data_IF_285179976408
#
_entry.id   IF_285179976408
#
_cell.length_a   1.000
_cell.length_b   1.000
_cell.length_c   1.000
_cell.angle_alpha   90.00
_cell.angle_beta   90.00
_cell.angle_gamma   90.00
#
_symmetry.space_group_name_H-M   'P 1'
#
loop_
_entity.id
_entity.type
_entity.pdbx_description
1 polymer ?
#
# COMPACT_ATOMS: atom_id res chain seq x y z
N UNK A 1 27.80 -1.20 10.42
CA UNK A 1 29.08 -1.26 10.00
C UNK A 1 29.44 -2.32 8.95
N UNK A 2 30.72 -1.85 8.26
CA UNK A 2 31.26 -2.42 6.96
C UNK A 2 32.60 -3.07 7.95
N UNK A 3 32.51 -4.34 7.04
CA UNK A 3 33.76 -5.21 6.93
C UNK A 3 34.04 -4.70 5.59
N UNK A 4 35.39 -3.92 4.51
CA UNK A 4 35.85 -3.88 3.67
C UNK A 4 37.24 -4.69 3.69
N UNK A 5 37.24 -5.37 2.12
CA UNK A 5 38.58 -5.95 2.20
C UNK A 5 39.65 -4.85 1.99
N UNK A 6 40.79 -4.47 2.63
CA UNK A 6 42.04 -4.05 2.47
C UNK A 6 42.55 -3.80 1.50
N UNK A 7 42.84 -4.90 0.47
CA UNK A 7 43.24 -5.24 -0.93
C UNK A 7 42.82 -5.70 -1.88
N UNK A 8 42.80 -5.92 -3.28
CA UNK A 8 42.40 -6.55 -4.00
C UNK A 8 42.60 -8.14 -3.97
N UNK A 9 41.99 -8.84 -4.08
CA UNK A 9 42.01 -10.32 -3.99
C UNK A 9 41.65 -10.77 -5.62
N UNK A 10 41.59 -12.27 -5.40
CA UNK A 10 41.16 -12.54 -6.76
C UNK A 10 39.13 -12.44 -6.88
N UNK A 11 38.62 -12.15 -5.96
CA UNK A 11 37.23 -12.34 -6.01
C UNK A 11 36.96 -10.86 -5.99
N UNK A 12 37.95 -10.09 -5.65
CA UNK A 12 36.95 -8.16 -4.77
C UNK A 12 38.29 -7.18 -5.17
N UNK A 13 37.51 -6.33 -5.28
CA UNK A 13 38.89 -4.97 -5.38
C UNK A 13 38.84 -4.65 -4.09
N UNK A 14 39.60 -3.91 -3.67
CA UNK A 14 40.23 -3.30 -2.58
C UNK A 14 38.98 -2.15 -2.33
N UNK A 15 38.40 -2.11 -0.86
CA UNK A 15 37.09 -1.63 -0.48
C UNK A 15 35.96 -2.23 -1.12
N UNK A 16 35.89 -3.48 -1.39
CA UNK A 16 34.69 -4.27 -1.27
C UNK A 16 33.89 -4.71 -0.09
N UNK A 17 32.86 -4.39 0.38
CA UNK A 17 32.12 -4.64 1.14
C UNK A 17 31.90 -5.86 1.29
N UNK A 18 32.42 -7.07 2.22
CA UNK A 18 32.80 -8.35 2.03
C UNK A 18 31.21 -8.75 3.23
N UNK A 19 30.70 -8.03 4.04
CA UNK A 19 29.74 -7.84 5.07
C UNK A 19 29.12 -6.30 5.44
N UNK A 20 28.16 -6.49 5.73
CA UNK A 20 27.41 -5.33 6.18
C UNK A 20 26.67 -5.98 7.13
N UNK A 21 26.27 -4.88 8.67
CA UNK A 21 25.29 -5.04 9.02
C UNK A 21 24.77 -3.39 9.97
N UNK A 22 23.59 -3.46 9.88
CA UNK A 22 23.28 -2.11 10.98
C UNK A 22 22.43 -2.31 12.25
N UNK A 23 23.12 -1.22 12.79
CA UNK A 23 22.50 -1.15 14.05
C UNK A 23 21.76 -0.13 14.55
N UNK A 24 20.69 -0.03 15.43
CA UNK A 24 19.52 0.99 15.79
C UNK A 24 20.35 2.12 16.74
N UNK A 25 20.94 3.25 16.96
CA UNK A 25 21.10 3.63 18.01
C UNK A 25 20.21 4.14 18.64
N UNK A 26 20.45 4.09 20.18
CA UNK A 26 19.18 3.75 21.68
C UNK A 26 18.92 5.72 21.39
N UNK A 27 19.41 6.57 21.46
CA UNK A 27 19.17 7.72 21.18
C UNK A 27 18.76 8.42 20.63
N UNK A 28 18.08 7.77 19.71
CA UNK A 28 16.46 8.34 18.59
C UNK A 28 15.77 8.48 19.50
N UNK A 29 14.78 9.21 19.02
CA UNK A 29 13.47 10.09 19.78
C UNK A 29 12.47 10.12 18.88
N UNK A 30 11.40 9.46 18.37
CA UNK A 30 10.61 10.41 17.32
C UNK A 30 10.05 11.37 17.71
N UNK A 31 9.94 12.36 16.82
CA UNK A 31 9.84 13.51 16.59
C UNK A 31 7.97 13.60 16.97
N UNK A 32 7.80 14.25 18.17
CA UNK A 32 6.14 14.31 18.41
C UNK A 32 5.51 15.37 17.76
N UNK A 33 4.62 14.70 16.85
CA UNK A 33 3.66 15.80 15.37
C UNK A 33 2.74 15.67 16.53
N UNK A 34 2.42 17.88 16.00
CA UNK A 34 1.51 18.07 16.50
C UNK A 34 0.14 17.88 16.05
N UNK A 35 -0.59 17.56 16.16
CA UNK A 35 -2.00 17.43 15.94
C UNK A 35 -2.61 18.19 15.24
N UNK A 36 -2.57 18.85 13.48
CA UNK A 36 -3.31 19.37 12.44
C UNK A 36 -4.17 20.43 13.47
N UNK A 37 -4.04 21.63 13.68
CA UNK A 37 -5.02 22.55 14.12
C UNK A 37 -6.63 22.64 12.90
N UNK A 38 -7.79 22.43 13.36
CA UNK A 38 -8.91 22.79 12.33
C UNK A 38 -9.05 21.21 11.71
N UNK A 39 -10.56 21.27 11.40
CA UNK A 39 -11.04 19.66 10.91
C UNK A 39 -11.82 19.86 9.58
N UNK A 40 -12.14 19.11 9.18
CA UNK A 40 -13.18 19.27 7.34
C UNK A 40 -14.03 19.43 7.81
N UNK A 41 -14.51 20.02 6.76
CA UNK A 41 -15.85 20.39 6.38
C UNK A 41 -16.99 19.27 5.90
N UNK A 42 -18.13 18.72 6.76
CA UNK A 42 -18.31 17.61 6.01
C UNK A 42 -19.56 18.12 5.02
N UNK A 43 -19.67 17.50 4.00
CA UNK A 43 -20.91 17.29 2.89
C UNK A 43 -21.82 16.07 2.23
N UNK A 44 -22.71 15.72 2.18
CA UNK A 44 -23.41 15.08 1.76
C UNK A 44 -24.38 14.71 0.77
N UNK A 45 -24.38 13.89 -0.49
CA UNK A 45 -25.60 13.41 -1.10
C UNK A 45 -26.01 12.24 -1.13
N UNK A 46 -26.67 11.95 -2.25
CA UNK A 46 -27.73 10.23 -1.73
C UNK A 46 -26.56 9.71 -2.61
N UNK A 47 -25.24 9.77 -3.52
CA UNK A 47 -24.47 9.19 -3.75
C UNK A 47 -23.35 8.90 -3.11
N UNK A 48 -22.21 10.59 -2.62
CA UNK A 48 -21.73 10.46 -1.66
C UNK A 48 -21.20 11.57 -0.53
N UNK A 49 -20.00 11.03 0.53
CA UNK A 49 -20.07 11.79 1.31
C UNK A 49 -18.54 12.62 1.04
N UNK A 50 -18.68 13.74 1.25
CA UNK A 50 -17.44 14.39 0.58
C UNK A 50 -16.66 15.19 1.97
N UNK A 51 -16.06 14.70 2.17
CA UNK A 51 -14.47 15.76 3.47
C UNK A 51 -13.91 16.70 2.70
N UNK A 52 -13.44 18.07 3.30
CA UNK A 52 -13.00 18.92 2.27
C UNK A 52 -12.34 19.93 3.68
N UNK A 53 -11.15 19.91 3.18
CA UNK A 53 -10.07 20.79 4.25
C UNK A 53 -8.90 21.36 3.26
N UNK A 54 -8.88 22.36 3.53
CA UNK A 54 -7.03 22.85 3.03
C UNK A 54 -6.86 22.80 1.42
N UNK A 55 -8.08 22.56 0.75
CA UNK A 55 -7.43 22.07 -0.94
C UNK A 55 -7.88 20.90 -0.91
N UNK A 56 -8.02 20.15 -0.25
CA UNK A 56 -8.15 18.33 -0.12
C UNK A 56 -9.20 18.06 0.19
N UNK A 57 -10.11 17.26 -0.97
CA UNK A 57 -10.70 16.72 -1.07
C UNK A 57 -11.41 15.36 -1.36
N UNK A 58 -11.59 14.95 -0.33
CA UNK A 58 -12.39 13.45 -0.33
C UNK A 58 -13.54 12.43 -0.41
N UNK A 59 -13.74 11.38 -1.08
CA UNK A 59 -15.19 11.50 -1.99
C UNK A 59 -15.24 10.09 -1.03
N UNK A 60 -16.41 9.63 -0.70
CA UNK A 60 -16.28 8.34 0.05
C UNK A 60 -17.89 7.85 -0.83
N UNK A 61 -18.06 6.67 -1.49
CA UNK A 61 -19.16 6.58 -2.44
C UNK A 61 -19.80 5.71 -1.10
N UNK A 62 -21.21 6.14 -0.85
CA UNK A 62 -22.07 5.36 0.40
C UNK A 62 -22.40 3.97 -0.25
N UNK A 63 -22.49 3.23 -1.07
CA UNK A 63 -23.12 2.11 -1.78
C UNK A 63 -21.72 1.23 -1.42
N UNK A 64 -20.57 1.60 -1.45
CA UNK A 64 -19.50 0.69 -1.59
C UNK A 64 -18.74 0.95 0.05
N UNK A 65 -18.74 1.82 0.47
CA UNK A 65 -17.93 2.82 1.25
C UNK A 65 -17.08 2.87 1.65
N UNK A 66 -16.16 3.04 0.37
CA UNK A 66 -14.88 3.34 -0.13
C UNK A 66 -14.33 4.96 -0.39
N UNK A 67 -13.20 5.07 -0.03
CA UNK A 67 -12.78 6.33 -0.59
C UNK A 67 -13.03 6.19 -2.34
N UNK A 68 -13.54 6.30 -2.85
CA UNK A 68 -13.29 6.69 -5.08
C UNK A 68 -12.51 7.66 -5.14
N UNK A 69 -12.53 8.96 -4.70
CA UNK A 69 -11.24 9.74 -5.03
C UNK A 69 -11.16 10.95 -3.92
N UNK A 70 -9.35 11.31 -4.47
CA UNK A 70 -9.09 11.86 -3.36
C UNK A 70 -8.14 13.11 -4.02
N UNK A 71 -8.43 14.54 -3.78
CA UNK A 71 -7.53 15.27 -4.97
C UNK A 71 -7.47 16.30 -4.06
N UNK A 72 -6.12 17.09 -4.41
CA UNK A 72 -5.74 18.10 -3.54
C UNK A 72 -5.42 19.69 -4.47
N UNK A 73 -6.35 19.99 -4.55
CA UNK A 73 -5.93 21.93 -5.11
C UNK A 73 -6.23 21.36 -6.65
N UNK A 74 -7.39 20.06 -6.82
CA UNK A 74 -7.46 19.59 -8.38
C UNK A 74 -6.70 18.84 -8.87
N UNK A 75 -6.18 18.25 -8.54
CA UNK A 75 -5.34 17.15 -8.71
C UNK A 75 -5.33 15.80 -7.90
N UNK A 76 -5.87 14.84 -9.04
CA UNK A 76 -6.11 14.01 -8.59
C UNK A 76 -4.92 13.36 -7.97
N UNK A 77 -5.13 12.12 -6.92
CA UNK A 77 -3.92 11.06 -6.33
C UNK A 77 -4.47 10.41 -6.87
N UNK A 78 -5.69 9.57 -6.74
CA UNK A 78 -6.01 7.88 -6.84
C UNK A 78 -6.77 8.16 -8.25
N UNK A 79 -7.19 6.74 -8.76
CA UNK A 79 -7.48 7.07 -10.28
C UNK A 79 -8.09 5.32 -9.63
N UNK A 80 -8.18 4.67 -8.85
CA UNK A 80 -9.26 3.90 -8.44
C UNK A 80 -9.54 4.01 -6.86
N UNK A 81 -10.75 3.36 -6.72
CA UNK A 81 -11.10 3.49 -5.21
C UNK A 81 -9.70 2.44 -4.30
N UNK A 82 -9.75 3.31 -2.71
CA UNK A 82 -9.03 2.99 -1.51
C UNK A 82 -9.92 1.33 -1.22
N UNK A 83 -9.52 0.49 -1.83
CA UNK A 83 -10.02 -0.75 -1.57
C UNK A 83 -9.11 -2.04 -0.62
N UNK A 84 -9.69 -2.72 0.63
CA UNK A 84 -9.15 -3.80 1.60
C UNK A 84 -8.46 -4.82 0.27
N UNK A 85 -7.52 -5.40 0.55
CA UNK A 85 -6.62 -6.23 0.11
C UNK A 85 -6.72 -7.43 0.96
N UNK A 86 -6.78 -8.41 0.89
CA UNK A 86 -6.80 -9.72 1.58
C UNK A 86 -5.54 -10.80 0.98
N UNK A 87 -5.48 -10.43 -0.47
CA UNK A 87 -5.03 -11.56 -1.39
C UNK A 87 -3.37 -10.81 -2.01
N UNK A 88 -2.91 -11.81 -2.75
CA UNK A 88 -1.68 -11.34 -3.19
C UNK A 88 -1.21 -12.56 -4.51
N UNK A 89 -0.54 -11.92 -5.66
CA UNK A 89 -0.56 -12.65 -6.28
C UNK A 89 -0.09 -14.00 -6.30
N UNK A 90 -0.52 -15.11 -6.62
CA UNK A 90 0.54 -16.33 -6.32
C UNK A 90 1.68 -16.74 -6.78
N UNK A 91 2.64 -16.93 -5.77
CA UNK A 91 4.08 -18.07 -6.43
C UNK A 91 3.95 -19.23 -6.60
N UNK A 92 4.95 -19.66 -7.08
CA UNK A 92 5.18 -20.60 -7.45
C UNK A 92 5.13 -22.23 -6.35
N UNK A 93 5.69 -21.59 -5.20
CA UNK A 93 5.21 -22.46 -3.95
C UNK A 93 3.29 -22.63 -3.64
N UNK A 94 2.84 -20.64 -3.27
CA UNK A 94 1.58 -21.08 -3.66
C UNK A 94 0.85 -22.04 -4.60
N UNK A 95 1.14 -22.31 -5.67
CA UNK A 95 0.20 -23.09 -6.54
C UNK A 95 0.72 -24.54 -6.18
N UNK A 96 2.04 -24.88 -6.34
CA UNK A 96 2.48 -26.18 -6.24
C UNK A 96 2.87 -27.02 -5.03
N UNK A 97 3.13 -26.18 -4.12
CA UNK A 97 3.67 -26.77 -2.58
C UNK A 97 1.74 -26.99 -1.56
N UNK A 98 1.69 -25.07 -0.91
CA UNK A 98 0.69 -25.12 -0.29
C UNK A 98 -0.32 -24.83 -0.90
N UNK A 99 -0.92 -25.15 -1.91
CA UNK A 99 -2.59 -25.12 -2.94
C UNK A 99 -3.08 -23.92 -2.45
N UNK A 100 -2.40 -22.64 -2.27
CA UNK A 100 -3.11 -21.84 -1.25
C UNK A 100 -4.43 -21.37 -1.99
N UNK A 101 -4.53 -20.93 -3.31
CA UNK A 101 -6.14 -21.05 -4.00
C UNK A 101 -7.17 -22.05 -3.42
N UNK A 102 -6.88 -23.15 -2.92
CA UNK A 102 -7.70 -23.84 -2.38
C UNK A 102 -7.77 -23.76 -0.73
N UNK A 103 -6.65 -23.33 0.04
CA UNK A 103 -7.33 -23.11 1.24
C UNK A 103 -7.49 -22.31 1.81
N UNK A 104 -7.03 -20.74 1.23
CA UNK A 104 -7.35 -19.39 1.33
C UNK A 104 -8.12 -18.73 -0.08
N UNK A 105 -8.50 -19.57 -0.69
CA UNK A 105 -9.08 -18.66 -2.02
C UNK A 105 -10.29 -17.94 -1.79
N UNK A 106 -10.70 -17.78 -0.40
CA UNK A 106 -11.75 -17.19 -0.24
C UNK A 106 -11.58 -15.84 0.12
N UNK A 107 -10.57 -15.36 0.46
CA UNK A 107 -10.58 -13.80 0.42
C UNK A 107 -9.50 -13.62 -0.86
N UNK A 108 -9.96 -14.09 -1.99
CA UNK A 108 -9.61 -13.29 -2.97
C UNK A 108 -10.80 -12.57 -3.52
N UNK A 109 -11.93 -13.55 -3.24
CA UNK A 109 -13.23 -12.35 -3.49
C UNK A 109 -13.83 -11.61 -2.09
N UNK A 110 -13.17 -12.06 -1.29
CA UNK A 110 -13.80 -11.32 0.16
C UNK A 110 -14.00 -9.70 -0.26
N UNK A 111 -12.89 -9.30 -0.94
CA UNK A 111 -13.49 -7.45 -0.86
C UNK A 111 -14.12 -7.26 -1.83
N UNK A 112 -15.09 -8.30 -2.41
CA UNK A 112 -16.12 -8.21 -3.49
C UNK A 112 -17.64 -8.67 -2.53
N UNK A 113 -17.05 -9.21 -1.36
CA UNK A 113 -18.57 -9.83 -0.97
C UNK A 113 -18.59 -9.30 0.17
N UNK A 114 -18.26 -7.99 0.81
CA UNK A 114 -18.22 -6.99 1.92
C UNK A 114 -18.96 -6.35 1.51
N UNK A 115 -20.03 -6.29 2.49
CA UNK A 115 -21.35 -5.48 2.05
C UNK A 115 -21.42 -4.34 2.94
N UNK A 116 -22.01 -3.28 2.88
CA UNK A 116 -21.69 -2.14 4.05
C UNK A 116 -22.62 -2.42 4.70
N UNK A 117 -22.42 -2.14 6.09
CA UNK A 117 -23.62 -2.78 7.12
C UNK A 117 -24.09 -1.46 7.72
N UNK A 118 -23.33 -0.30 7.95
CA UNK A 118 -23.37 0.69 9.01
C UNK A 118 -22.75 2.08 8.24
N UNK A 119 -22.80 3.42 8.15
CA UNK A 119 -22.02 4.29 7.78
C UNK A 119 -22.40 5.28 8.54
N UNK A 120 -21.48 5.88 9.75
CA UNK A 120 -21.92 6.99 10.82
C UNK A 120 -20.82 8.01 10.13
N UNK A 121 -21.57 9.25 10.33
CA UNK A 121 -20.48 10.65 9.72
C UNK A 121 -20.17 11.28 11.16
N UNK A 122 -19.12 11.74 11.40
CA UNK A 122 -18.95 12.98 12.78
C UNK A 122 -18.60 14.12 12.19
N UNK A 123 -19.87 14.98 11.89
CA UNK A 123 -19.10 16.26 11.49
C UNK A 123 -18.12 16.79 12.43
N UNK A 124 -18.35 16.85 13.81
CA UNK A 124 -16.97 17.52 14.60
C UNK A 124 -15.79 17.30 14.79
N UNK A 125 -15.45 15.52 14.41
CA UNK A 125 -14.19 15.45 13.81
C UNK A 125 -13.78 15.12 12.49
N UNK A 126 -14.65 15.55 11.71
CA UNK A 126 -14.33 15.38 10.10
C UNK A 126 -14.09 14.02 9.98
N UNK A 127 -14.83 13.21 9.89
CA UNK A 127 -14.72 11.69 9.54
C UNK A 127 -15.98 10.76 9.25
N UNK A 128 -15.66 9.91 8.40
CA UNK A 128 -16.60 8.95 8.69
C UNK A 128 -16.45 7.37 8.55
N UNK A 129 -17.13 7.12 9.48
CA UNK A 129 -16.84 5.14 10.02
C UNK A 129 -17.92 4.35 8.98
N UNK A 130 -17.25 3.96 8.38
CA UNK A 130 -18.26 2.30 7.39
C UNK A 130 -17.77 1.05 8.13
N UNK A 131 -18.63 -0.01 8.71
CA UNK A 131 -18.76 -1.03 9.21
C UNK A 131 -19.11 -1.91 7.47
N UNK A 132 -17.78 -2.73 7.25
CA UNK A 132 -18.91 -4.17 6.46
C UNK A 132 -18.74 -5.21 7.60
N UNK A 133 -19.29 -6.14 6.22
CA UNK A 133 -19.18 -7.37 6.97
C UNK A 133 -19.71 -8.46 5.74
N UNK A 134 -19.03 -9.70 6.08
CA UNK A 134 -19.82 -11.13 5.11
C UNK A 134 -20.24 -12.14 6.40
N UNK A 135 -21.42 -11.79 6.48
CA UNK A 135 -21.95 -12.77 7.67
C UNK A 135 -21.37 -13.73 8.20
N UNK A 136 -21.22 -13.94 9.02
CA UNK A 136 -20.53 -14.96 10.39
C UNK A 136 -19.15 -15.37 9.84
N UNK A 137 -18.94 -14.76 9.18
CA UNK A 137 -16.93 -14.66 8.73
C UNK A 137 -16.26 -13.32 9.25
N UNK A 138 -16.50 -12.27 8.24
CA UNK A 138 -15.51 -11.03 8.51
C UNK A 138 -16.28 -9.63 8.75
N UNK A 139 -15.63 -9.08 9.53
CA UNK A 139 -15.88 -7.50 10.13
C UNK A 139 -15.24 -6.62 9.65
N UNK A 140 -15.18 -5.37 8.86
CA UNK A 140 -14.13 -4.59 8.84
C UNK A 140 -14.95 -3.48 8.94
N UNK A 141 -13.97 -2.82 9.61
CA UNK A 141 -14.50 -1.37 9.88
C UNK A 141 -13.15 -0.28 9.10
N UNK A 142 -13.48 0.60 8.88
CA UNK A 142 -12.68 1.92 8.15
C UNK A 142 -13.36 2.67 8.72
N UNK A 143 -12.45 4.16 9.40
CA UNK A 143 -12.45 5.43 9.45
C UNK A 143 -11.67 5.67 8.63
N UNK A 144 -12.04 7.15 7.98
CA UNK A 144 -11.88 7.96 7.08
C UNK A 144 -11.78 9.59 8.14
N UNK A 145 -10.71 9.86 8.42
CA UNK A 145 -10.46 11.54 8.89
C UNK A 145 -9.56 12.38 8.08
N UNK A 146 -10.09 13.09 7.77
CA UNK A 146 -9.84 14.28 7.06
C UNK A 146 -9.34 15.49 7.94
N UNK A 147 -8.24 15.39 8.27
CA UNK A 147 -7.66 16.73 9.20
C UNK A 147 -7.54 18.30 8.77
N UNK A 148 -7.50 19.44 9.35
CA UNK A 148 -7.35 20.34 9.15
C UNK A 148 -6.26 20.93 8.03
N UNK A 149 -5.40 20.03 8.14
CA UNK A 149 -4.33 20.45 7.27
C UNK A 149 -4.38 19.47 5.44
N UNK A 150 -5.74 18.78 5.58
CA UNK A 150 -5.87 17.92 4.65
C UNK A 150 -5.41 16.52 4.36
N UNK A 151 -4.85 15.98 5.48
CA UNK A 151 -4.49 14.88 5.69
C UNK A 151 -5.27 14.08 5.80
N UNK A 152 -5.18 13.04 4.53
CA UNK A 152 -6.53 12.05 5.15
C UNK A 152 -6.06 10.38 5.89
N UNK A 153 -6.17 10.35 6.98
CA UNK A 153 -6.04 9.39 7.46
C UNK A 153 -7.03 8.07 7.55
N UNK A 154 -6.83 6.74 7.33
CA UNK A 154 -7.36 5.71 7.62
C UNK A 154 -6.81 5.04 8.90
N UNK A 155 -8.27 4.27 9.53
CA UNK A 155 -7.92 3.55 10.19
C UNK A 155 -8.59 2.34 10.36
N UNK A 156 -8.34 1.41 10.51
CA UNK A 156 -8.24 -0.27 9.53
C UNK A 156 -8.91 -1.16 10.96
N UNK A 157 -10.18 -1.97 10.94
CA UNK A 157 -9.93 -2.73 11.89
C UNK A 157 -10.84 -4.00 11.02
N UNK A 158 -10.03 -5.27 11.35
CA UNK A 158 -10.27 -6.41 10.88
C UNK A 158 -10.55 -7.37 11.70
N UNK A 159 -12.23 -7.98 12.39
CA UNK A 159 -12.13 -9.01 12.88
C UNK A 159 -12.95 -9.90 12.18
N UNK A 160 -11.68 -11.31 12.28
CA UNK A 160 -11.99 -12.82 11.47
C UNK A 160 -12.76 -13.77 12.29
N UNK A 161 -13.28 -14.36 11.84
CA UNK A 161 -14.20 -15.91 12.52
C UNK A 161 -12.99 -16.93 12.83
N UNK A 162 -12.98 -17.32 13.40
CA UNK A 162 -11.86 -18.69 13.76
C UNK A 162 -12.27 -19.55 13.22
N UNK A 163 -13.19 -19.53 11.96
CA UNK A 163 -13.89 -20.64 10.59
C UNK A 163 -13.34 -20.36 9.72
N UNK A 164 -12.32 -19.60 9.55
CA UNK A 164 -12.36 -18.76 8.57
C UNK A 164 -10.45 -19.10 8.69
N UNK A 165 -9.86 -19.33 7.30
CA UNK A 165 -8.17 -19.44 7.12
C UNK A 165 -7.68 -18.10 7.41
N UNK A 166 -6.52 -18.25 7.67
CA UNK A 166 -5.74 -17.08 7.78
C UNK A 166 -5.55 -16.15 6.20
N UNK A 167 -5.85 -14.55 6.47
CA UNK A 167 -5.70 -13.89 5.35
C UNK A 167 -4.22 -13.98 5.22
N UNK A 168 -4.01 -14.10 3.17
CA UNK A 168 -2.73 -14.00 2.90
C UNK A 168 -2.01 -12.35 3.09
N UNK A 169 -2.27 -11.57 3.38
CA UNK A 169 -2.02 -10.61 3.34
C UNK A 169 -3.33 -8.99 4.03
N UNK A 170 -3.31 -8.69 4.95
CA UNK A 170 -3.94 -7.46 5.79
C UNK A 170 -3.69 -6.25 4.96
N UNK A 171 -4.83 -5.41 4.32
CA UNK A 171 -4.14 -4.17 4.07
C UNK A 171 -5.03 -3.37 2.82
N UNK A 172 -4.55 -2.71 2.44
CA UNK A 172 -5.39 -1.80 0.79
C UNK A 172 -4.85 -1.58 -0.20
N UNK A 173 -5.57 -1.66 -1.27
CA UNK A 173 -4.99 -1.40 -2.58
C UNK A 173 -5.78 0.06 -3.43
N UNK A 174 -4.89 0.53 -3.52
CA UNK A 174 -5.43 1.64 -4.75
C UNK A 174 -4.71 1.85 -5.86
N UNK A 175 -5.36 2.56 -7.15
CA UNK A 175 -4.23 3.11 -7.91
C UNK A 175 -3.95 4.51 -7.89
N UNK A 176 -2.67 5.04 -8.26
CA UNK A 176 -2.67 6.47 -8.89
C UNK A 176 -2.55 6.50 -10.26
N UNK A 177 -2.65 8.07 -10.41
CA UNK A 177 -2.51 8.64 -11.89
C UNK A 177 -0.93 7.74 -11.95
N UNK A 178 -0.90 7.63 -13.46
CA UNK A 178 0.84 7.05 -13.98
C UNK A 178 1.94 8.26 -14.21
N UNK A 179 1.00 9.36 -14.38
CA UNK A 179 2.12 10.59 -13.99
C UNK A 179 3.18 10.65 -12.60
N UNK A 180 2.79 9.72 -11.49
CA UNK A 180 3.19 9.49 -10.75
C UNK A 180 4.49 8.76 -10.58
N UNK A 181 5.19 9.16 -11.17
CA UNK A 181 6.41 7.69 -11.74
C UNK A 181 7.50 7.99 -10.87
N UNK A 182 7.69 9.05 -9.77
CA UNK A 182 8.59 8.66 -9.12
C UNK A 182 8.91 8.30 -7.41
N UNK A 183 9.59 7.39 -6.96
CA UNK A 183 8.94 6.79 -6.14
C UNK A 183 9.89 7.28 -5.30
N UNK A 184 10.08 7.49 -4.00
CA UNK A 184 10.75 7.67 -2.62
C UNK A 184 10.50 6.83 -1.45
N UNK A 185 11.14 6.36 -0.65
CA UNK A 185 10.63 5.60 0.38
C UNK A 185 11.51 5.24 1.27
N UNK A 186 11.21 5.12 2.42
CA UNK A 186 12.04 5.06 3.96
C UNK A 186 11.67 3.62 4.92
N UNK A 187 12.39 2.88 4.36
CA UNK A 187 12.01 1.49 4.88
C UNK A 187 13.16 0.49 4.55
N UNK A 188 13.21 -0.70 4.41
CA UNK A 188 14.07 -1.54 3.70
C UNK A 188 13.87 -1.64 2.44
N UNK A 189 15.72 -1.93 2.33
CA UNK A 189 16.00 -1.43 0.84
C UNK A 189 17.46 -1.76 0.25
N UNK A 190 17.76 -1.74 -1.34
CA UNK A 190 16.52 -1.12 -2.19
C UNK A 190 15.96 -2.25 -2.46
N UNK A 191 16.46 -3.42 -2.67
CA UNK A 191 16.42 -4.93 -3.30
C UNK A 191 14.85 -5.29 -2.70
N UNK A 192 13.49 -5.95 -3.56
CA UNK A 192 12.51 -6.56 -2.88
C UNK A 192 12.90 -7.42 -1.73
N UNK A 193 12.39 -7.63 -0.51
CA UNK A 193 11.92 -7.95 0.42
C UNK A 193 10.94 -8.17 1.13
N UNK A 194 10.47 -9.61 2.06
CA UNK A 194 9.38 -10.08 2.57
C UNK A 194 9.89 -10.33 4.20
N UNK A 195 8.64 -10.32 5.02
CA UNK A 195 8.85 -10.72 6.56
C UNK A 195 9.98 -11.60 6.84
N UNK A 196 10.19 -12.98 5.59
CA UNK A 196 10.62 -13.99 5.38
C UNK A 196 12.27 -14.27 4.87
N UNK A 197 12.41 -13.10 4.59
CA UNK A 197 13.35 -12.46 3.97
C UNK A 197 13.80 -11.18 3.24
N UNK A 198 14.29 -10.25 4.78
CA UNK A 198 14.08 -9.20 4.77
C UNK A 198 15.56 -8.48 5.42
N UNK A 199 16.21 -9.74 6.18
CA UNK A 199 17.63 -9.95 6.68
C UNK A 199 18.93 -9.17 5.75
N UNK A 200 18.86 -9.22 4.68
CA UNK A 200 19.81 -8.51 4.10
C UNK A 200 19.49 -6.97 3.64
N UNK A 201 18.17 -6.95 3.55
CA UNK A 201 18.06 -5.31 3.60
C UNK A 201 18.16 -4.19 4.72
N UNK A 202 18.53 -3.81 4.83
CA UNK A 202 19.12 -2.19 5.19
C UNK A 202 17.69 -1.17 4.93
N UNK A 203 17.49 -0.35 6.34
CA UNK A 203 16.53 0.86 6.47
C UNK A 203 17.73 2.00 5.87
N UNK A 204 16.86 2.53 4.98
CA UNK A 204 17.39 3.59 4.40
C UNK A 204 16.50 4.56 3.57
N UNK A 205 17.20 5.79 3.25
CA UNK A 205 15.93 6.19 2.15
C UNK A 205 16.13 6.24 0.78
N UNK A 206 15.53 5.68 -0.07
CA UNK A 206 16.23 5.23 -1.74
C UNK A 206 14.99 5.69 -2.37
N UNK A 207 15.12 5.54 -3.43
CA UNK A 207 14.49 6.03 -4.54
C UNK A 207 14.81 5.06 -5.85
N UNK A 208 12.90 4.98 -6.89
CA UNK A 208 13.02 4.34 -7.57
C UNK A 208 12.31 4.59 -8.59
N UNK A 209 11.52 4.07 -9.74
CA UNK A 209 10.48 3.91 -10.93
C UNK A 209 9.57 2.67 -10.54
N UNK A 210 8.17 2.82 -10.64
CA UNK A 210 7.78 1.33 -11.09
C UNK A 210 8.38 0.14 -10.84
N UNK A 211 8.56 0.16 -12.56
CA UNK A 211 9.52 -0.41 -13.18
C UNK A 211 10.45 -1.06 -12.44
N UNK A 212 11.52 -0.48 -11.88
CA UNK A 212 12.45 -0.75 -11.28
C UNK A 212 12.28 -1.44 -9.53
N UNK A 213 11.22 -0.93 -8.93
CA UNK A 213 10.66 -1.39 -7.83
C UNK A 213 10.28 -3.04 -7.86
N UNK A 214 9.73 -3.04 -9.26
CA UNK A 214 8.78 -4.71 -9.71
C UNK A 214 10.37 -5.71 -9.68
N UNK A 215 10.13 -6.45 -9.89
CA UNK A 215 10.81 -7.86 -10.33
C UNK A 215 10.18 -8.68 -11.17
N UNK A 216 11.30 -8.45 -12.02
CA UNK A 216 10.37 -9.72 -13.44
C UNK A 216 10.68 -11.26 -13.22
N UNK A 217 10.07 -11.41 -12.69
CA UNK A 217 9.95 -13.51 -12.74
C UNK A 217 9.71 -14.12 -13.90
N UNK A 218 10.00 -14.68 -14.08
CA UNK A 218 9.71 -15.70 -15.30
C UNK A 218 8.35 -15.78 -15.19
N UNK A 219 7.99 -16.34 -14.70
CA UNK A 219 6.12 -16.81 -14.48
C UNK A 219 5.55 -15.20 -13.59
N UNK A 220 4.63 -14.43 -13.85
CA UNK A 220 4.72 -13.62 -12.78
C UNK A 220 3.69 -14.18 -11.78
N UNK A 221 4.04 -13.66 -10.62
CA UNK A 221 3.88 -13.33 -9.15
C UNK A 221 4.18 -12.37 -8.45
N UNK A 222 3.39 -12.67 -7.53
CA UNK A 222 4.15 -11.67 -5.95
C UNK A 222 5.38 -10.95 -6.46
N UNK A 223 5.25 -9.86 -6.51
CA UNK A 223 6.79 -9.41 -6.46
C UNK A 223 6.89 -7.86 -5.74
N UNK A 224 7.98 -7.67 -5.76
CA UNK A 224 8.51 -5.65 -5.49
C UNK A 224 8.47 -5.32 -3.66
N UNK A 225 7.91 -6.21 -2.76
CA UNK A 225 7.59 -5.57 -1.32
C UNK A 225 8.64 -5.19 -0.67
N UNK A 226 8.19 -4.06 -0.31
CA UNK A 226 9.22 -3.34 1.04
C UNK A 226 8.85 -3.55 2.34
N UNK A 227 9.64 -4.31 3.08
CA UNK A 227 9.11 -4.18 4.87
C UNK A 227 9.83 -2.85 5.21
N UNK A 228 9.09 -2.47 6.69
CA UNK A 228 9.55 -1.63 7.28
C UNK A 228 9.11 -0.35 6.56
N UNK A 229 8.76 -0.12 5.74
CA UNK A 229 8.16 1.19 5.50
C UNK A 229 7.16 2.25 6.30
N UNK A 230 7.96 3.26 6.32
CA UNK A 230 7.53 4.41 7.50
C UNK A 230 6.78 5.56 6.42
N UNK A 231 7.03 5.58 5.40
CA UNK A 231 6.75 6.40 4.33
C UNK A 231 7.42 5.91 3.02
N UNK A 232 6.23 6.23 2.21
CA UNK A 232 6.34 5.81 0.88
C UNK A 232 5.61 7.50 -0.03
N UNK A 233 6.29 7.65 -1.22
CA UNK A 233 5.71 9.14 -1.43
C UNK A 233 5.78 8.26 -3.38
N UNK A 234 5.20 9.05 -4.10
CA UNK A 234 4.62 9.06 -5.47
C UNK A 234 4.55 10.48 -6.08
N UNK A 235 5.83 10.66 -6.82
CA UNK A 235 5.56 12.05 -7.27
C UNK A 235 5.53 12.29 -8.58
N UNK A 236 4.69 13.48 -9.55
CA UNK A 236 5.48 13.17 -11.05
C UNK A 236 6.80 14.23 -10.90
N UNK A 237 7.29 14.71 -12.17
CA UNK A 237 7.76 15.38 -12.06
C UNK A 237 8.13 16.81 -11.88
N UNK A 238 7.19 17.41 -11.83
CA UNK A 238 7.25 18.93 -10.86
C UNK A 238 6.75 18.93 -9.39
N UNK A 239 6.99 17.56 -8.62
CA UNK A 239 7.18 17.53 -7.62
C UNK A 239 5.87 17.06 -7.14
N UNK A 240 4.56 17.31 -7.63
CA UNK A 240 3.32 16.98 -7.03
C UNK A 240 3.26 15.37 -7.02
N UNK A 241 2.22 15.05 -5.95
CA UNK A 241 1.71 13.55 -5.54
C UNK A 241 1.62 13.34 -4.03
N UNK A 242 1.24 12.25 -4.00
CA UNK A 242 1.05 11.44 -2.55
C UNK A 242 1.78 10.80 -2.02
N UNK A 243 2.08 10.69 -0.77
CA UNK A 243 2.53 10.43 0.36
C UNK A 243 1.93 9.27 1.14
N UNK A 244 2.11 8.24 1.65
CA UNK A 244 1.76 7.09 2.54
C UNK A 244 2.69 7.05 3.74
N UNK A 245 1.92 7.49 4.77
CA UNK A 245 2.88 7.39 6.01
C UNK A 245 2.05 6.06 6.88
N UNK A 246 2.64 4.90 7.42
CA UNK A 246 2.14 4.28 8.38
C UNK A 246 2.29 5.01 9.95
N UNK A 247 1.01 4.66 9.96
CA UNK A 247 1.33 4.69 12.14
C UNK A 247 2.16 3.57 12.25
N UNK A 248 2.10 2.35 12.09
CA UNK A 248 3.30 1.80 12.19
C UNK A 248 3.90 1.27 10.68
N UNK A 249 5.44 0.26 10.71
CA UNK A 249 5.74 0.43 9.66
C UNK A 249 5.03 -0.71 8.79
N UNK A 250 4.80 -0.25 7.28
CA UNK A 250 4.45 -0.81 6.38
C UNK A 250 5.16 -1.71 5.78
N UNK A 251 4.03 -2.98 5.15
CA UNK A 251 4.41 -3.70 3.69
C UNK A 251 4.13 -2.82 2.32
N UNK A 252 4.92 -2.81 1.06
CA UNK A 252 4.83 -1.70 0.66
C UNK A 252 4.97 -2.24 -1.07
N UNK A 253 3.98 -2.73 -1.96
CA UNK A 253 4.43 -2.89 -3.36
C UNK A 253 4.01 -1.84 -4.19
N UNK A 254 4.66 -1.34 -5.16
CA UNK A 254 4.68 -0.31 -6.29
C UNK A 254 4.61 -1.20 -7.63
N UNK A 255 3.25 -1.60 -8.42
CA UNK A 255 3.27 -1.81 -9.67
C UNK A 255 3.09 -1.04 -10.81
N UNK A 256 3.18 -1.37 -11.91
CA UNK A 256 2.57 -0.51 -13.14
C UNK A 256 1.43 -1.53 -13.80
N UNK A 257 0.94 -2.68 -13.01
CA UNK A 257 -0.29 -3.24 -13.42
C UNK A 257 -1.06 -3.88 -12.08
N UNK A 258 -2.25 -3.73 -12.43
CA UNK A 258 -3.29 -4.17 -11.47
C UNK A 258 -2.59 -5.92 -10.70
N UNK A 259 -2.60 -6.14 -9.52
CA UNK A 259 -2.42 -7.05 -8.39
C UNK A 259 -3.57 -8.92 -9.10
N UNK A 260 -4.44 -8.24 -9.97
CA UNK A 260 -5.55 -8.80 -10.56
C UNK A 260 -4.68 -9.56 -11.75
N UNK A 261 -4.25 -8.54 -12.48
CA UNK A 261 -3.44 -8.58 -13.62
C UNK A 261 -2.29 -9.98 -13.58
N UNK A 262 -1.30 -9.74 -12.70
CA UNK A 262 -0.26 -10.37 -12.09
C UNK A 262 -0.73 -11.52 -11.42
N UNK A 263 -1.73 -11.79 -11.21
CA UNK A 263 -2.36 -13.07 -10.81
C UNK A 263 -2.98 -13.79 -11.75
N UNK A 264 -3.17 -13.55 -12.54
CA UNK A 264 -3.41 -13.90 -14.26
C UNK A 264 -2.66 -14.17 -14.96
N UNK A 265 -1.79 -13.72 -15.10
CA UNK A 265 -0.81 -13.20 -16.18
C UNK A 265 0.23 -14.63 -16.09
N UNK A 266 0.65 -15.68 -16.91
CA UNK A 266 1.06 -16.54 -17.18
C UNK A 266 2.39 -16.35 -18.10
N UNK A 267 2.84 -15.33 -18.63
CA UNK A 267 3.70 -14.66 -19.62
C UNK A 267 4.26 -13.29 -18.87
N UNK A 268 5.53 -12.67 -18.60
CA UNK A 268 5.36 -11.46 -18.48
C UNK A 268 4.97 -10.39 -19.46
N UNK A 269 4.86 -11.01 -20.90
CA UNK A 269 4.36 -10.13 -21.81
C UNK A 269 2.82 -9.51 -21.99
N UNK A 270 2.36 -10.70 -21.13
CA UNK A 270 0.54 -10.69 -20.84
C UNK A 270 0.48 -9.30 -19.78
N UNK A 271 1.37 -8.53 -19.06
CA UNK A 271 1.15 -7.66 -18.14
C UNK A 271 1.27 -6.40 -19.16
N UNK A 272 2.26 -6.27 -20.25
CA UNK A 272 2.01 -4.82 -21.47
C UNK A 272 0.90 -4.51 -21.87
N UNK A 273 0.04 -5.17 -21.97
CA UNK A 273 -1.31 -4.70 -22.15
C UNK A 273 -2.46 -4.94 -21.56
N UNK A 274 -2.53 -4.99 -20.07
CA UNK A 274 -2.95 -4.65 -19.32
C UNK A 274 -3.03 -3.48 -18.51
N UNK A 275 -2.27 -2.66 -18.82
CA UNK A 275 -1.79 -1.10 -18.68
C UNK A 275 -3.20 -0.09 -19.32
N UNK A 276 -3.73 0.27 -18.41
CA UNK A 276 -4.86 1.34 -19.22
C UNK A 276 -3.89 2.19 -20.15
N UNK A 277 -4.30 2.48 -21.15
CA UNK A 277 -4.00 3.28 -22.54
C UNK A 277 -3.93 4.55 -21.96
N UNK A 278 -3.12 5.39 -22.32
CA UNK A 278 -3.25 7.23 -21.69
C UNK A 278 -4.93 7.60 -22.45
N UNK A 279 -5.38 6.75 -23.43
CA UNK A 279 -6.12 7.25 -24.49
C UNK A 279 -7.51 7.04 -24.09
N UNK A 280 -8.28 6.20 -22.75
CA UNK A 280 -9.25 5.92 -22.52
C UNK A 280 -10.01 7.17 -21.18
#
# INVERSE_FOLDING_TARGET
>A
VQAREKRRTPYAEAGYAAAEEQFALPVYKEPVRSAPKGRASVAQDDEFIVLSAAGSRTEIDRRSGYVVSHSVRGCKLISAPLRPNFWRASTDNDWRGWRVGKIAGCWKEAPERLQTVSVRIDESAGSVTVEKAIPDSVRLTLTYTLDGAGALAVDYKLDISDRMPEPLRVGLQTCVPNTLERIAYFGKGPQENYSDRCEGAFLGLYRSTPEKFMHSYITPQENGNRCDVRWLSLTASDGRGVQFVGAEPLSVSVWNCTQESLDKARHSNCLLYTSPSPRD
#
